data_IF_442557754624
#
_entry.id   IF_442557754624
#
_cell.length_a   1.000
_cell.length_b   1.000
_cell.length_c   1.000
_cell.angle_alpha   90.00
_cell.angle_beta   90.00
_cell.angle_gamma   90.00
#
_symmetry.space_group_name_H-M   'P 1'
#
loop_
_entity.id
_entity.type
_entity.pdbx_description
1 polymer ?
#
# COMPACT_ATOMS: atom_id res chain seq x y z
N UNK A 1 -9.56 -11.31 13.88
CA UNK A 1 -10.14 -12.64 14.36
C UNK A 1 -9.60 -13.52 13.46
N UNK A 2 -10.16 -13.66 12.19
CA UNK A 2 -9.56 -14.66 10.88
C UNK A 2 -7.89 -14.84 11.25
N UNK A 3 -7.08 -14.14 11.36
CA UNK A 3 -5.70 -14.25 11.46
C UNK A 3 -5.56 -15.23 12.68
N UNK A 4 -6.35 -15.24 13.74
CA UNK A 4 -5.76 -15.80 15.05
C UNK A 4 -6.35 -17.13 14.77
N UNK A 5 -7.61 -17.51 14.27
CA UNK A 5 -8.43 -18.51 13.79
C UNK A 5 -7.30 -19.38 13.14
N UNK A 6 -6.54 -19.20 12.02
CA UNK A 6 -5.47 -19.43 11.34
C UNK A 6 -4.04 -19.35 11.68
N UNK A 7 -4.48 -19.41 13.06
CA UNK A 7 -2.77 -19.42 13.80
C UNK A 7 -1.78 -18.61 13.60
N UNK A 8 -1.96 -17.82 12.97
CA UNK A 8 -0.97 -16.47 12.43
C UNK A 8 0.23 -16.16 13.35
N UNK A 9 1.26 -16.48 13.08
CA UNK A 9 2.00 -15.28 14.36
C UNK A 9 2.17 -14.35 13.88
N UNK A 10 1.99 -13.24 15.25
CA UNK A 10 2.60 -11.87 15.20
C UNK A 10 3.51 -11.01 15.11
N UNK A 11 3.61 -10.25 14.47
CA UNK A 11 4.87 -9.42 15.24
C UNK A 11 4.08 -7.35 15.86
N UNK A 12 5.09 -6.98 16.39
CA UNK A 12 4.51 -5.60 17.04
C UNK A 12 5.31 -4.53 15.98
N UNK A 13 4.56 -4.06 15.33
CA UNK A 13 4.88 -2.72 14.78
C UNK A 13 4.16 -1.28 15.15
N UNK A 14 4.92 -0.57 16.23
CA UNK A 14 4.38 0.33 17.21
C UNK A 14 2.70 -0.27 17.72
N UNK A 15 2.08 0.60 17.56
CA UNK A 15 0.65 -0.09 18.18
C UNK A 15 -0.20 -1.05 17.45
N UNK A 16 0.30 -1.72 16.29
CA UNK A 16 -0.18 -2.69 15.48
C UNK A 16 0.34 -3.94 15.99
N UNK A 17 -0.34 -5.06 15.92
CA UNK A 17 -0.70 -6.30 15.22
C UNK A 17 -0.14 -6.57 13.64
N UNK A 18 0.91 -6.88 13.19
CA UNK A 18 0.81 -7.72 12.34
C UNK A 18 1.13 -9.44 12.08
N UNK A 19 0.06 -9.73 10.87
CA UNK A 19 0.32 -11.41 10.79
C UNK A 19 1.99 -11.45 10.41
N UNK A 20 2.50 -12.09 11.02
CA UNK A 20 4.03 -11.99 10.58
C UNK A 20 4.42 -13.31 9.63
N UNK A 21 3.37 -14.85 9.56
CA UNK A 21 3.85 -15.69 8.91
C UNK A 21 2.78 -16.47 9.83
N UNK A 22 2.27 -17.38 8.69
CA UNK A 22 1.36 -18.66 8.62
C UNK A 22 1.54 -20.02 9.16
N UNK A 23 2.15 -20.50 10.08
CA UNK A 23 2.22 -21.97 10.26
C UNK A 23 1.64 -23.06 9.66
N UNK A 24 1.63 -23.75 8.90
CA UNK A 24 0.82 -25.31 8.68
C UNK A 24 1.34 -26.16 9.61
N UNK A 25 0.75 -26.98 9.87
CA UNK A 25 1.38 -27.95 10.81
C UNK A 25 2.37 -27.54 12.26
N UNK A 26 3.65 -28.06 12.04
CA UNK A 26 4.91 -28.16 12.95
C UNK A 26 6.18 -27.01 12.25
N UNK A 27 5.53 -26.41 11.08
CA UNK A 27 6.33 -25.60 10.64
C UNK A 27 6.73 -24.35 10.99
N UNK A 28 8.17 -24.05 11.57
CA UNK A 28 9.21 -23.09 11.52
C UNK A 28 8.93 -22.20 10.25
N UNK A 29 9.05 -20.47 11.21
CA UNK A 29 9.37 -19.49 10.23
C UNK A 29 10.11 -19.81 8.59
N UNK A 30 11.26 -20.37 8.92
CA UNK A 30 11.67 -20.68 7.00
C UNK A 30 10.68 -21.53 6.29
N UNK A 31 10.32 -22.17 7.12
CA UNK A 31 9.05 -23.30 5.84
C UNK A 31 8.22 -22.47 5.42
N UNK A 32 7.48 -21.73 6.58
CA UNK A 32 6.44 -21.30 6.68
C UNK A 32 6.51 -20.09 5.44
N UNK A 33 7.94 -19.06 5.43
CA UNK A 33 8.44 -18.13 4.36
C UNK A 33 8.25 -18.84 3.03
N UNK A 34 8.80 -19.88 3.01
CA UNK A 34 9.18 -20.81 1.82
C UNK A 34 7.91 -21.13 0.93
N UNK A 35 6.87 -21.77 1.71
CA UNK A 35 5.93 -21.90 0.72
C UNK A 35 5.02 -20.83 0.52
N UNK A 36 4.85 -20.01 1.52
CA UNK A 36 4.01 -18.48 1.41
C UNK A 36 4.66 -17.42 0.15
N UNK A 37 6.25 -17.65 -0.30
CA UNK A 37 6.55 -16.96 -1.18
C UNK A 37 6.48 -18.08 -2.17
N UNK A 38 6.41 -19.07 -2.54
CA UNK A 38 6.19 -19.94 -3.44
C UNK A 38 4.62 -19.89 -4.12
N UNK A 39 3.93 -19.24 -3.04
CA UNK A 39 2.37 -19.55 -3.26
C UNK A 39 2.29 -18.32 -4.17
N UNK A 40 2.71 -17.12 -3.64
CA UNK A 40 2.75 -15.94 -3.91
C UNK A 40 3.15 -15.63 -5.56
N UNK A 41 4.43 -16.41 -5.84
CA UNK A 41 4.87 -16.11 -7.12
C UNK A 41 4.12 -17.32 -8.05
N UNK A 42 3.74 -18.74 -7.64
CA UNK A 42 3.11 -19.35 -8.44
C UNK A 42 1.85 -19.48 -9.31
N UNK A 43 1.08 -18.80 -7.85
CA UNK A 43 -0.91 -18.31 -8.05
C UNK A 43 -1.04 -17.48 -7.45
N UNK A 44 -1.15 -17.62 -5.99
CA UNK A 44 -1.98 -16.22 -5.50
C UNK A 44 -1.77 -16.20 -4.30
N UNK A 45 -1.39 -15.29 -3.59
CA UNK A 45 -1.09 -14.73 -2.21
C UNK A 45 -2.13 -13.60 -1.59
N UNK A 46 -2.41 -13.75 -0.56
CA UNK A 46 -2.81 -12.41 0.44
C UNK A 46 -2.27 -12.45 1.68
N UNK A 47 -1.76 -10.64 1.24
CA UNK A 47 -1.26 -9.51 2.97
C UNK A 47 -2.65 -9.17 3.46
N UNK A 48 -2.70 -8.72 4.62
CA UNK A 48 -3.49 -7.74 5.06
C UNK A 48 -2.43 -6.55 5.52
N UNK A 49 -2.50 -5.70 4.87
CA UNK A 49 -2.13 -4.27 4.55
C UNK A 49 -3.20 -3.50 5.40
N UNK A 50 -3.74 -3.58 6.45
CA UNK A 50 -4.92 -2.15 6.50
C UNK A 50 -3.64 -1.43 7.93
N UNK A 51 -2.29 -1.87 8.26
CA UNK A 51 -1.61 -1.47 8.96
C UNK A 51 -0.55 -0.08 8.08
N UNK A 52 -0.99 0.04 6.73
CA UNK A 52 -0.19 1.43 6.45
C UNK A 52 -0.84 2.33 6.39
N UNK A 53 -0.09 3.23 7.30
CA UNK A 53 -0.32 4.92 6.78
C UNK A 53 -1.42 5.47 6.18
N UNK A 54 -2.41 6.10 6.34
CA UNK A 54 -3.19 6.46 5.13
C UNK A 54 -3.80 8.04 5.51
N UNK A 55 -3.14 8.82 4.67
CA UNK A 55 -4.34 10.38 4.91
C UNK A 55 -4.47 10.57 3.69
N UNK A 56 -5.84 11.24 4.13
CA UNK A 56 -6.80 11.93 2.84
C UNK A 56 -6.41 13.55 2.95
N UNK A 57 -5.92 13.64 1.78
CA UNK A 57 -5.92 15.15 1.51
C UNK A 57 -6.56 15.70 0.28
N UNK A 58 -7.34 17.37 0.89
CA UNK A 58 -8.05 18.29 -0.09
C UNK A 58 -7.44 19.26 0.30
N UNK A 59 -7.97 19.93 -0.45
CA UNK A 59 -8.30 21.14 -0.82
C UNK A 59 -7.63 21.55 -2.67
N UNK A 60 -7.53 23.34 -2.30
CA UNK A 60 -7.42 23.60 -4.36
C UNK A 60 -5.68 23.54 -4.36
N UNK A 61 -4.53 23.95 -3.16
CA UNK A 61 -3.52 23.84 -3.29
C UNK A 61 -2.83 22.21 -3.43
N UNK A 62 -3.50 20.92 -3.34
CA UNK A 62 -3.03 20.33 -2.21
C UNK A 62 -1.96 19.17 -3.97
N UNK A 63 -2.17 19.62 -4.93
CA UNK A 63 -1.15 19.25 -6.31
C UNK A 63 -0.33 19.62 -5.60
N UNK A 64 0.22 21.11 -5.57
CA UNK A 64 1.49 22.18 -5.31
C UNK A 64 2.00 21.29 -4.08
N UNK A 65 0.93 21.18 -2.82
CA UNK A 65 1.43 20.54 -1.14
C UNK A 65 2.09 19.54 -1.82
N UNK A 66 1.62 18.65 -2.26
CA UNK A 66 2.35 17.48 -3.10
C UNK A 66 3.62 17.20 -3.93
N UNK A 67 3.79 18.76 -4.54
CA UNK A 67 4.38 18.59 -5.25
C UNK A 67 6.00 19.61 -4.22
N UNK A 68 5.58 19.77 -3.01
CA UNK A 68 6.64 20.29 -2.55
C UNK A 68 7.42 19.42 -1.68
N UNK A 69 6.09 18.25 -0.80
CA UNK A 69 6.82 17.35 -0.13
C UNK A 69 7.68 16.25 -0.65
N UNK A 70 7.13 15.72 -1.94
CA UNK A 70 7.87 14.54 -2.71
C UNK A 70 9.06 14.86 -3.45
N UNK A 71 9.63 14.15 -3.72
CA UNK A 71 11.00 13.94 -5.02
C UNK A 71 10.36 14.36 -5.85
N UNK A 72 9.21 13.60 -6.71
CA UNK A 72 8.60 13.50 -7.70
C UNK A 72 7.81 14.65 -8.04
N UNK A 73 6.93 14.54 -8.98
CA UNK A 73 6.32 16.15 -9.60
C UNK A 73 4.42 15.21 -9.37
N UNK A 74 3.85 16.20 -8.85
CA UNK A 74 2.45 15.38 -8.36
C UNK A 74 1.43 15.89 -9.16
N UNK A 75 1.65 17.46 -9.73
CA UNK A 75 0.91 18.25 -10.39
C UNK A 75 0.17 18.08 -11.97
N UNK A 76 0.74 16.87 -12.78
CA UNK A 76 0.41 16.22 -13.87
C UNK A 76 0.50 15.21 -13.78
N UNK A 77 -0.15 14.67 -12.47
CA UNK A 77 -1.14 13.06 -12.39
C UNK A 77 -2.36 12.92 -12.67
N UNK A 78 -2.54 12.45 -13.53
CA UNK A 78 -3.71 12.24 -14.05
C UNK A 78 -4.84 11.67 -12.71
N UNK A 79 -6.78 11.90 -12.73
CA UNK A 79 -7.28 11.57 -11.98
C UNK A 79 -7.38 10.31 -12.24
N UNK A 80 -7.80 8.96 -11.15
CA UNK A 80 -7.71 7.76 -11.26
C UNK A 80 -6.31 7.00 -11.13
N UNK A 81 -5.25 8.12 -11.43
CA UNK A 81 -3.52 7.82 -11.35
C UNK A 81 -3.22 7.63 -10.15
N UNK A 82 -2.17 6.41 -9.21
CA UNK A 82 -1.28 6.20 -8.64
C UNK A 82 -0.16 7.02 -9.00
N UNK A 83 1.12 7.26 -8.13
CA UNK A 83 2.56 7.82 -7.78
C UNK A 83 2.78 7.12 -6.50
N UNK A 84 4.41 6.21 -6.81
CA UNK A 84 5.26 5.77 -5.76
C UNK A 84 6.11 7.46 -5.74
N UNK A 85 5.72 7.86 -4.13
CA UNK A 85 6.32 9.30 -3.71
C UNK A 85 7.61 8.92 -2.70
N UNK A 86 8.86 9.58 -3.06
CA UNK A 86 9.84 9.77 -2.06
C UNK A 86 9.72 10.89 -0.88
N UNK A 87 9.34 11.03 0.42
CA UNK A 87 9.79 12.17 0.90
C UNK A 87 11.55 12.18 1.45
N UNK A 88 11.51 12.90 1.58
CA UNK A 88 13.00 13.56 2.45
C UNK A 88 12.59 14.53 3.29
N UNK A 89 14.34 14.62 4.72
CA UNK A 89 13.97 15.05 5.09
C UNK A 89 14.62 16.64 4.68
N UNK A 90 14.59 17.43 5.69
CA UNK A 90 15.37 19.19 4.91
C UNK A 90 16.97 19.12 4.79
N UNK A 91 17.72 17.60 5.10
CA UNK A 91 19.06 17.63 4.93
C UNK A 91 19.11 16.54 3.30
N UNK A 92 18.21 16.22 2.80
CA UNK A 92 18.43 15.31 1.66
C UNK A 92 18.04 13.67 2.06
N UNK A 93 18.28 13.46 3.39
CA UNK A 93 17.87 11.81 3.46
C UNK A 93 16.64 11.41 3.67
N UNK A 94 16.17 10.47 3.53
CA UNK A 94 15.07 9.67 3.47
C UNK A 94 14.40 9.71 4.15
N UNK A 95 12.95 10.51 4.69
CA UNK A 95 12.02 9.78 5.69
C UNK A 95 11.15 9.08 5.81
N UNK A 96 10.31 9.43 4.47
CA UNK A 96 9.43 8.27 4.54
C UNK A 96 9.25 8.20 3.09
N UNK A 97 8.04 6.30 2.43
CA UNK A 97 7.63 6.49 1.07
C UNK A 97 6.49 6.34 1.17
N UNK A 98 5.54 5.94 0.45
CA UNK A 98 4.54 5.45 -0.42
C UNK A 98 3.49 6.01 -1.56
N UNK A 99 2.56 5.15 -1.59
CA UNK A 99 1.86 5.39 -3.11
C UNK A 99 0.32 6.46 -2.87
N UNK A 100 0.87 7.63 -3.33
CA UNK A 100 -0.64 8.53 -3.45
C UNK A 100 -1.52 8.62 -4.72
N UNK A 101 -2.75 8.34 -5.00
CA UNK A 101 -3.76 7.85 -5.16
C UNK A 101 -4.39 9.30 -5.75
N UNK A 102 -4.53 10.25 -6.84
CA UNK A 102 -5.32 10.96 -6.94
C UNK A 102 -6.76 10.52 -7.10
N UNK A 103 -7.67 11.04 -6.80
CA UNK A 103 -8.79 10.35 -5.90
C UNK A 103 -9.95 11.56 -7.03
N UNK A 104 -9.27 13.06 -7.15
CA UNK A 104 -10.37 13.72 -7.71
C UNK A 104 -9.72 15.05 -8.30
N UNK A 105 -9.88 16.02 -8.57
CA UNK A 105 -9.49 17.39 -8.93
C UNK A 105 -7.99 17.62 -7.67
N UNK A 106 -8.89 18.05 -6.47
CA UNK A 106 -8.41 18.30 -5.52
C UNK A 106 -8.61 17.39 -3.96
N UNK A 107 -8.09 15.94 -4.62
CA UNK A 107 -8.97 14.96 -3.47
C UNK A 107 -7.59 13.98 -3.92
N UNK A 108 -6.68 13.42 -2.94
CA UNK A 108 -5.87 12.46 -2.87
C UNK A 108 -5.46 11.73 -1.51
N UNK A 109 -5.66 10.42 -1.74
CA UNK A 109 -5.36 9.38 -0.64
C UNK A 109 -3.88 9.27 -0.46
N UNK A 110 -2.87 9.36 0.19
CA UNK A 110 -1.53 9.31 0.47
C UNK A 110 -1.49 7.74 1.42
N UNK A 111 -0.75 7.08 1.17
CA UNK A 111 -0.22 5.96 2.11
C UNK A 111 1.23 6.05 2.25
N UNK A 112 1.57 5.41 3.89
CA UNK A 112 3.21 5.94 4.51
C UNK A 112 3.08 4.64 4.57
N UNK A 113 4.42 4.37 5.33
CA UNK A 113 5.16 3.11 6.16
C UNK A 113 3.85 3.40 7.38
N UNK A 114 3.67 1.62 8.24
CA UNK A 114 3.34 1.53 9.29
C UNK A 114 3.58 2.12 10.37
N UNK A 115 4.97 2.08 10.83
CA UNK A 115 5.40 3.08 11.37
C UNK A 115 6.25 4.41 11.85
N UNK A 116 5.96 4.98 10.40
CA UNK A 116 6.23 6.35 10.08
C UNK A 116 5.11 7.06 9.73
N UNK A 117 3.50 6.43 9.94
CA UNK A 117 1.95 7.19 9.62
C UNK A 117 1.95 8.44 10.50
N UNK A 118 2.21 8.82 12.36
CA UNK A 118 1.87 9.27 12.89
C UNK A 118 2.86 10.59 12.69
N UNK A 119 4.14 10.32 12.15
CA UNK A 119 5.11 11.47 12.44
C UNK A 119 5.52 11.83 10.50
N UNK A 120 4.98 11.03 9.59
CA UNK A 120 4.59 11.87 8.39
C UNK A 120 3.50 12.44 8.68
N UNK A 121 2.29 12.44 9.12
CA UNK A 121 0.89 13.37 9.36
C UNK A 121 1.43 14.51 9.99
N UNK A 122 2.02 14.50 11.36
CA UNK A 122 2.43 15.41 11.99
C UNK A 122 4.28 16.52 11.41
N UNK A 123 4.80 16.19 10.62
CA UNK A 123 5.50 16.99 9.66
C UNK A 123 4.71 17.53 8.68
N UNK A 124 3.76 17.10 7.65
CA UNK A 124 2.98 17.66 7.14
C UNK A 124 2.08 18.57 7.33
N UNK A 125 1.45 18.07 8.47
CA UNK A 125 0.97 19.44 9.22
C UNK A 125 1.52 21.04 9.78
N UNK A 126 3.14 20.04 10.66
CA UNK A 126 3.66 21.31 11.05
C UNK A 126 4.23 22.43 9.73
N UNK A 127 4.34 21.81 8.42
CA UNK A 127 4.71 22.55 6.99
C UNK A 127 3.58 23.16 6.44
N UNK A 128 2.06 23.03 7.08
CA UNK A 128 1.03 23.63 6.02
C UNK A 128 1.17 24.94 7.53
N UNK A 129 1.29 24.81 8.80
CA UNK A 129 0.88 25.46 9.66
C UNK A 129 2.22 26.59 9.65
N UNK A 130 3.49 26.33 9.20
CA UNK A 130 4.46 27.22 9.42
C UNK A 130 5.17 27.70 7.97
N UNK A 131 5.47 26.85 7.52
CA UNK A 131 6.52 27.02 6.24
C UNK A 131 5.15 27.69 5.23
N UNK A 132 4.10 27.11 4.68
CA UNK A 132 3.29 27.48 4.03
C UNK A 132 1.83 27.50 4.40
N UNK A 133 1.61 28.25 5.67
CA UNK A 133 0.23 28.91 5.99
C UNK A 133 -0.55 28.97 5.17
N UNK A 134 -0.12 29.60 3.79
CA UNK A 134 -1.27 30.12 2.48
C UNK A 134 -1.73 29.22 1.82
N UNK A 135 -1.24 28.01 1.97
CA UNK A 135 -2.36 26.93 0.90
C UNK A 135 -3.54 26.45 1.41
N UNK A 136 -4.49 26.17 0.84
CA UNK A 136 -5.47 25.69 0.86
C UNK A 136 -5.28 24.10 0.55
N UNK A 137 -5.06 23.37 2.03
CA UNK A 137 -4.75 22.33 2.25
C UNK A 137 -5.39 21.50 3.43
N UNK A 138 -5.76 20.28 3.22
CA UNK A 138 -6.76 19.66 4.61
C UNK A 138 -6.34 18.40 4.40
N UNK A 139 -5.99 17.99 5.71
CA UNK A 139 -5.00 16.87 6.06
C UNK A 139 -6.03 16.15 7.06
N UNK A 140 -6.33 14.77 7.03
CA UNK A 140 -7.27 13.82 7.55
C UNK A 140 -6.06 12.56 7.84
N UNK A 141 -5.81 11.78 9.15
CA UNK A 141 -5.67 10.32 8.95
C UNK A 141 -6.85 9.72 9.10
N UNK A 142 -7.00 8.42 7.83
CA UNK A 142 -7.63 7.50 7.58
C UNK A 142 -7.44 6.39 7.91
N UNK A 143 -6.26 6.17 8.21
CA UNK A 143 -5.56 5.05 8.29
C UNK A 143 -6.48 3.85 9.30
N UNK A 144 -7.41 4.52 10.18
CA UNK A 144 -7.99 3.61 11.23
C UNK A 144 -9.78 3.33 9.98
N UNK A 145 -10.07 3.88 9.42
CA UNK A 145 -10.78 4.12 8.30
C UNK A 145 -11.16 2.62 7.58
N UNK A 146 -10.10 2.55 7.08
CA UNK A 146 -9.82 1.32 6.00
C UNK A 146 -9.52 0.00 6.72
N UNK A 147 -9.87 -0.90 5.87
CA UNK A 147 -9.32 -2.59 5.98
C UNK A 147 -8.80 -2.46 4.14
N UNK A 148 -7.46 -2.92 4.75
CA UNK A 148 -6.95 -3.29 2.86
C UNK A 148 -6.54 -4.61 2.77
N UNK A 149 -7.13 -5.45 1.68
CA UNK A 149 -6.34 -6.83 1.21
C UNK A 149 -5.54 -6.46 0.29
N UNK A 150 -4.31 -6.84 0.35
CA UNK A 150 -3.43 -6.44 -0.85
C UNK A 150 -3.24 -8.70 -1.51
N UNK A 151 -4.12 -8.73 -2.77
CA UNK A 151 -3.63 -9.68 -3.57
C UNK A 151 -2.71 -9.88 -4.09
N UNK A 152 -1.69 -10.70 -4.26
CA UNK A 152 -0.69 -10.73 -5.70
C UNK A 152 -0.65 -12.04 -6.03
N UNK A 153 0.35 -12.13 -7.35
CA UNK A 153 0.64 -13.11 -8.27
C UNK A 153 -0.15 -13.14 -9.40
N UNK A 154 0.13 -14.49 -10.15
CA UNK A 154 -0.22 -14.69 -11.66
C UNK A 154 -1.98 -14.50 -11.61
N UNK A 155 -2.26 -15.07 -10.61
CA UNK A 155 -4.08 -16.04 -10.39
C UNK A 155 -4.79 -14.66 -10.40
N UNK A 156 -4.07 -13.25 -9.61
CA UNK A 156 -5.03 -12.11 -8.97
C UNK A 156 -5.89 -11.82 -9.69
N UNK A 157 -5.42 -11.40 -10.62
CA UNK A 157 -6.84 -10.88 -11.92
C UNK A 157 -7.86 -11.91 -11.88
N UNK A 158 -7.55 -12.86 -12.03
CA UNK A 158 -8.45 -13.85 -12.12
C UNK A 158 -9.39 -13.74 -10.66
N UNK A 159 -8.88 -13.76 -9.30
CA UNK A 159 -9.52 -13.99 -8.46
C UNK A 159 -10.58 -12.11 -7.98
N UNK A 160 -9.91 -11.39 -8.90
CA UNK A 160 -10.38 -9.88 -8.32
C UNK A 160 -11.47 -9.61 -9.73
N UNK A 161 -11.97 -10.32 -10.61
CA UNK A 161 -12.74 -10.90 -11.52
C UNK A 161 -14.00 -11.51 -11.31
N UNK A 162 -13.58 -12.79 -10.08
CA UNK A 162 -14.70 -13.63 -9.67
C UNK A 162 -15.13 -12.36 -7.84
N UNK A 163 -14.63 -11.79 -7.82
CA UNK A 163 -15.18 -10.62 -6.60
C UNK A 163 -15.78 -9.43 -7.46
N UNK A 164 -15.48 -9.20 -8.58
CA UNK A 164 -15.92 -8.05 -9.18
C UNK A 164 -16.33 -8.09 -10.93
N UNK A 165 -17.37 -9.20 -10.60
CA UNK A 165 -17.80 -9.76 -12.17
C UNK A 165 -18.11 -8.69 -13.15
N UNK A 166 -18.41 -7.77 -13.02
CA UNK A 166 -19.03 -6.63 -14.15
C UNK A 166 -17.85 -5.66 -14.68
N UNK A 167 -16.81 -5.68 -13.77
CA UNK A 167 -15.50 -5.29 -13.92
C UNK A 167 -14.55 -5.54 -14.75
N UNK A 168 -14.02 -4.53 -16.00
CA UNK A 168 -12.91 -5.42 -16.67
C UNK A 168 -11.45 -4.90 -16.10
N UNK A 169 -10.57 -6.07 -15.90
CA UNK A 169 -9.19 -5.81 -14.72
C UNK A 169 -8.53 -6.20 -16.46
N UNK A 170 -8.54 -6.04 -17.96
CA UNK A 170 -7.80 -5.61 -18.97
C UNK A 170 -6.75 -4.90 -18.63
N UNK A 171 -5.57 -5.09 -19.16
CA UNK A 171 -4.41 -4.17 -18.76
C UNK A 171 -4.58 -2.52 -19.52
N UNK A 172 -5.30 -2.50 -20.40
CA UNK A 172 -6.01 -0.87 -21.20
C UNK A 172 -7.21 -0.08 -20.24
N UNK A 173 -7.70 -0.93 -19.74
CA UNK A 173 -9.24 -0.64 -19.11
C UNK A 173 -8.64 -0.30 -17.29
N UNK A 174 -7.68 -0.94 -16.78
CA UNK A 174 -6.99 -0.98 -15.27
C UNK A 174 -5.84 -1.44 -15.82
N UNK A 175 -4.70 -0.09 -16.38
CA UNK A 175 -3.24 -0.10 -16.01
C UNK A 175 -2.67 0.02 -15.05
N UNK A 176 -1.63 -0.55 -14.64
CA UNK A 176 -0.75 -0.10 -13.60
C UNK A 176 -0.38 0.92 -12.78
N UNK A 177 -0.71 1.22 -11.44
CA UNK A 177 -0.76 2.69 -11.19
C UNK A 177 -1.84 3.41 -11.46
N UNK A 178 -3.13 2.39 -11.69
CA UNK A 178 -4.30 3.56 -11.28
C UNK A 178 -5.10 2.64 -10.12
N UNK A 179 -6.24 3.18 -10.14
CA UNK A 179 -7.24 2.67 -9.32
C UNK A 179 -8.70 2.85 -9.75
N UNK A 180 -9.94 1.68 -9.41
CA UNK A 180 -11.27 2.13 -9.74
C UNK A 180 -11.96 2.36 -8.35
N UNK A 181 -13.12 2.96 -8.65
CA UNK A 181 -13.85 2.10 -7.42
C UNK A 181 -14.71 1.17 -7.70
N UNK A 182 -15.07 0.25 -6.56
CA UNK A 182 -15.59 -0.87 -6.65
C UNK A 182 -16.57 -0.83 -6.24
N UNK A 183 -17.79 -2.29 -5.78
CA UNK A 183 -18.53 -2.63 -4.92
C UNK A 183 -18.83 -4.22 -4.48
N UNK A 184 -18.85 -4.18 -3.35
CA UNK A 184 -18.37 -5.67 -2.30
C UNK A 184 -20.15 -5.48 -1.48
N UNK A 185 -20.98 -6.58 -2.08
CA UNK A 185 -22.37 -6.51 -1.44
C UNK A 185 -23.10 -5.44 -1.39
N UNK A 186 -22.72 -4.19 -2.27
CA UNK A 186 -23.30 -3.09 -2.27
C UNK A 186 -22.68 -1.64 -1.61
N UNK A 187 -21.41 -2.29 -0.66
CA UNK A 187 -20.37 -1.61 -0.06
C UNK A 187 -18.89 -1.23 -0.81
N UNK A 188 -19.15 0.54 -0.82
CA UNK A 188 -17.79 0.79 -1.60
C UNK A 188 -16.60 0.29 -1.18
N UNK A 189 -16.05 0.35 -2.38
CA UNK A 189 -15.05 0.21 -1.87
C UNK A 189 -13.76 0.49 -3.54
N UNK A 190 -12.50 0.61 -3.01
CA UNK A 190 -11.39 1.55 -3.73
C UNK A 190 -10.59 -0.22 -3.89
N UNK A 191 -9.86 -0.20 -5.56
CA UNK A 191 -9.27 -1.35 -6.05
C UNK A 191 -7.92 -0.56 -6.73
N UNK A 192 -6.75 -0.57 -6.42
CA UNK A 192 -5.68 -0.22 -6.79
C UNK A 192 -5.27 -1.16 -7.34
N UNK A 193 -4.70 -0.64 -8.68
CA UNK A 193 -3.38 -2.49 -9.31
C UNK A 193 -2.11 -1.72 -9.08
N UNK A 194 -1.58 -1.79 -8.04
CA UNK A 194 -0.42 -1.51 -7.36
C UNK A 194 0.74 -2.75 -6.66
N UNK A 195 1.70 -2.43 -6.54
CA UNK A 195 2.51 -4.07 -5.89
C UNK A 195 3.78 -3.84 -5.17
N UNK A 196 3.82 -4.45 -4.48
CA UNK A 196 4.60 -3.91 -3.63
C UNK A 196 5.81 -5.33 -3.76
N UNK A 197 5.28 -6.65 -3.74
CA UNK A 197 5.80 -7.78 -4.26
C UNK A 197 6.72 -8.14 -5.47
N UNK A 198 6.62 -6.71 -6.27
CA UNK A 198 6.68 -7.14 -7.94
C UNK A 198 5.93 -7.91 -8.91
N UNK A 199 4.94 -8.94 -8.23
CA UNK A 199 3.99 -10.11 -9.08
C UNK A 199 2.52 -8.96 -9.36
N UNK A 200 1.97 -9.35 -10.65
CA UNK A 200 0.39 -8.56 -10.35
C UNK A 200 0.12 -8.68 -9.38
N UNK A 201 -0.70 -7.27 -8.85
CA UNK A 201 -1.36 -7.10 -7.26
C UNK A 201 -2.38 -5.92 -7.34
N UNK A 202 -3.24 -6.36 -6.58
CA UNK A 202 -4.50 -5.28 -6.45
C UNK A 202 -4.45 -5.58 -5.63
N UNK A 203 -4.72 -3.93 -4.34
CA UNK A 203 -5.06 -3.86 -2.89
C UNK A 203 -6.05 -3.07 -3.19
N UNK A 204 -7.27 -4.07 -2.21
CA UNK A 204 -8.64 -3.46 -1.92
C UNK A 204 -8.91 -2.76 -0.47
N UNK A 205 -9.29 -1.39 -0.88
CA UNK A 205 -9.62 -0.67 0.49
C UNK A 205 -10.87 -0.39 0.51
N UNK A 206 -11.61 -0.94 1.88
CA UNK A 206 -12.93 -1.37 2.22
C UNK A 206 -12.80 -0.15 3.80
N UNK A 207 -14.20 0.67 4.02
CA UNK A 207 -14.73 0.68 5.89
C UNK A 207 -13.94 -0.64 6.46
N UNK A 208 -13.16 -0.19 7.16
CA UNK A 208 -12.59 -0.96 8.62
C UNK A 208 -13.72 -2.00 9.30
N UNK A 209 -14.89 -1.61 9.47
CA UNK A 209 -15.59 -2.49 9.95
C UNK A 209 -16.34 -3.66 9.00
N UNK A 210 -15.74 -3.82 7.44
CA UNK A 210 -16.39 -5.01 6.70
C UNK A 210 -15.03 -5.56 6.80
N UNK A 211 -13.76 -4.82 6.64
CA UNK A 211 -12.44 -6.01 6.79
C UNK A 211 -12.31 -7.19 6.64
N UNK A 212 -13.41 -7.51 7.67
CA UNK A 212 -13.28 -8.90 8.14
C UNK A 212 -14.21 -10.03 6.76
N UNK A 213 -14.88 -9.48 6.22
CA UNK A 213 -16.36 -10.01 5.24
C UNK A 213 -15.16 -10.17 3.92
N UNK A 214 -14.53 -8.50 3.58
CA UNK A 214 -13.69 -8.86 2.88
C UNK A 214 -12.83 -9.70 2.64
N UNK A 215 -11.90 -9.76 3.57
CA UNK A 215 -11.05 -11.03 3.59
C UNK A 215 -11.57 -12.43 3.28
N UNK A 216 -12.46 -12.80 3.78
CA UNK A 216 -13.63 -14.22 3.26
C UNK A 216 -13.79 -14.43 2.56
N UNK A 217 -14.28 -12.95 1.58
CA UNK A 217 -14.57 -13.10 0.32
C UNK A 217 -13.33 -13.30 -0.78
N UNK A 218 -11.97 -12.55 -0.29
CA UNK A 218 -11.28 -12.94 -1.26
C UNK A 218 -10.73 -14.56 -1.08
N UNK A 219 -10.29 -15.11 0.25
CA UNK A 219 -9.94 -16.26 0.48
C UNK A 219 -11.26 -17.25 -0.39
N UNK A 220 -12.55 -17.05 -0.21
CA UNK A 220 -13.21 -17.89 -1.00
C UNK A 220 -13.24 -17.53 -2.22
N UNK A 221 -12.76 -16.75 -2.96
CA UNK A 221 -12.51 -16.57 -4.64
C UNK A 221 -11.07 -16.96 -4.99
N UNK A 222 -10.63 -17.20 -3.96
CA UNK A 222 -9.07 -17.91 -3.92
C UNK A 222 -8.87 -19.08 -4.36
N UNK A 223 -10.27 -19.59 -3.37
CA UNK A 223 -9.95 -21.17 -3.12
C UNK A 223 -9.60 -22.05 -4.41
N UNK A 224 -10.46 -22.14 -5.48
CA UNK A 224 -9.70 -22.37 -6.46
C UNK A 224 -8.18 -22.58 -7.04
N UNK A 225 -7.67 -21.24 -6.80
CA UNK A 225 -6.48 -20.86 -7.06
C UNK A 225 -5.51 -20.90 -5.89
N UNK A 226 -6.08 -21.63 -5.00
CA UNK A 226 -4.94 -22.34 -3.78
C UNK A 226 -4.08 -20.66 -3.21
N UNK A 227 -5.32 -19.99 -3.11
CA UNK A 227 -4.47 -18.18 -2.41
C UNK A 227 -4.02 -18.50 -1.24
N UNK A 228 -2.91 -17.97 -0.83
CA UNK A 228 -2.45 -18.16 0.27
C UNK A 228 -2.21 -17.11 1.55
N UNK A 229 -2.70 -17.27 2.74
CA UNK A 229 -2.24 -16.33 3.03
C UNK A 229 -0.79 -15.54 3.61
N UNK A 230 -0.18 -14.62 3.43
CA UNK A 230 1.02 -14.46 4.04
C UNK A 230 1.39 -13.31 5.04
N UNK A 231 2.23 -13.82 5.75
CA UNK A 231 3.02 -12.32 6.66
C UNK A 231 3.79 -11.47 5.87
N UNK A 232 4.13 -10.64 6.72
CA UNK A 232 5.17 -9.62 6.71
C UNK A 232 6.91 -10.13 6.33
N UNK A 233 7.27 -11.07 6.98
CA UNK A 233 7.93 -12.32 6.55
C UNK A 233 8.63 -12.14 5.37
N UNK A 234 7.32 -12.84 4.65
CA UNK A 234 7.39 -13.10 3.54
C UNK A 234 7.15 -11.88 2.60
N UNK A 235 6.21 -10.94 2.89
CA UNK A 235 6.66 -9.91 2.57
C UNK A 235 8.05 -9.15 2.07
N UNK A 236 8.97 -8.95 3.03
CA UNK A 236 10.18 -8.71 3.10
C UNK A 236 11.13 -9.28 1.88
N UNK A 237 10.74 -10.64 2.34
CA UNK A 237 11.60 -11.66 0.71
C UNK A 237 11.07 -11.66 -0.25
N UNK A 238 9.75 -11.24 -0.84
CA UNK A 238 9.37 -11.22 -1.77
C UNK A 238 9.65 -9.73 -2.53
N UNK A 239 9.40 -8.97 -1.78
CA UNK A 239 10.43 -7.15 -2.17
C UNK A 239 11.56 -7.13 -2.55
N UNK A 240 12.66 -7.56 -1.32
CA UNK A 240 13.49 -7.88 -1.65
C UNK A 240 14.34 -8.60 -3.11
N UNK A 241 13.60 -9.57 -2.94
CA UNK A 241 13.88 -10.32 -4.51
C UNK A 241 13.66 -9.07 -6.23
N UNK A 242 12.71 -7.95 -5.71
CA UNK A 242 12.48 -7.39 -6.71
C UNK A 242 13.21 -5.71 -6.22
N UNK A 243 14.25 -5.34 -5.48
CA UNK A 243 14.87 -4.33 -5.30
C UNK A 243 14.05 -3.34 -4.73
N UNK A 244 13.34 -3.54 -4.08
CA UNK A 244 11.70 -2.57 -3.56
C UNK A 244 12.41 -2.49 -2.15
N UNK A 245 12.72 -1.32 -1.67
CA UNK A 245 12.99 -0.47 -0.36
C UNK A 245 11.96 -0.72 0.63
N UNK A 246 12.07 -0.96 1.83
CA UNK A 246 11.52 -0.14 3.33
C UNK A 246 12.15 0.37 3.94
N UNK A 247 11.55 1.86 3.92
CA UNK A 247 12.28 2.53 4.95
C UNK A 247 11.86 2.29 6.45
N UNK A 248 13.14 2.42 7.42
CA UNK A 248 13.82 2.09 8.37
C UNK A 248 13.91 0.75 8.53
N UNK A 249 14.27 -0.51 7.57
CA UNK A 249 15.03 -1.12 7.15
C UNK A 249 16.19 -1.46 6.38
N UNK A 250 15.91 -1.07 5.55
CA UNK A 250 17.19 -0.52 4.28
C UNK A 250 17.28 0.88 4.25
N UNK A 251 17.07 1.71 5.54
CA UNK A 251 17.64 2.99 5.82
C UNK A 251 17.36 3.54 6.90
N UNK A 252 18.34 4.22 7.21
CA UNK A 252 18.69 4.68 8.84
C UNK A 252 18.75 5.77 8.78
N UNK A 253 18.07 6.68 8.23
CA UNK A 253 18.39 8.10 8.26
C UNK A 253 19.44 9.20 7.94
N UNK A 254 20.36 8.05 7.34
CA UNK A 254 21.34 8.68 6.64
C UNK A 254 21.57 8.52 5.17
N UNK A 255 20.32 7.58 4.52
CA UNK A 255 20.06 7.23 2.81
C UNK A 255 19.75 8.70 2.11
N UNK A 256 20.16 8.93 0.99
CA UNK A 256 19.61 10.07 0.18
C UNK A 256 19.02 8.95 -0.97
N UNK A 257 18.76 9.51 -1.52
CA UNK A 257 17.67 8.69 -2.99
C UNK A 257 18.96 8.12 -3.90
N UNK A 258 20.29 8.50 -3.92
CA UNK A 258 21.13 8.38 -4.72
C UNK A 258 21.86 7.06 -4.22
N UNK A 259 22.01 7.40 -2.62
CA UNK A 259 22.58 5.69 -2.23
C UNK A 259 21.77 4.69 -2.22
N UNK A 260 20.44 4.88 -2.50
CA UNK A 260 19.62 3.77 -2.82
C UNK A 260 19.05 2.95 -4.30
N UNK A 261 19.93 4.08 -5.19
CA UNK A 261 19.56 3.48 -6.72
C UNK A 261 18.73 3.82 -7.14
N UNK A 262 17.97 5.42 -6.25
CA UNK A 262 16.18 5.59 -6.58
C UNK A 262 16.55 7.30 -7.12
N UNK A 263 17.42 7.97 -7.54
CA UNK A 263 17.62 8.91 -8.50
C UNK A 263 16.93 9.61 -9.39
N UNK A 264 16.56 7.96 -10.46
CA UNK A 264 15.22 8.47 -11.01
C UNK A 264 13.76 9.23 -10.42
N UNK A 265 13.51 8.82 -9.32
CA UNK A 265 12.29 9.49 -8.34
C UNK A 265 12.49 10.94 -8.63
N UNK A 266 13.24 11.25 -8.74
CA UNK A 266 14.19 12.92 -8.10
C UNK A 266 13.76 13.78 -9.33
N UNK A 267 12.81 14.22 -9.39
CA UNK A 267 12.39 15.69 -10.54
C UNK A 267 13.15 16.68 -10.51
N UNK A 268 13.96 16.52 -11.65
CA UNK A 268 14.41 17.86 -12.41
C UNK A 268 14.12 18.97 -12.69
N UNK A 269 12.35 18.86 -12.92
CA UNK A 269 11.38 19.63 -13.45
C UNK A 269 10.18 19.54 -12.75
N UNK A 270 10.45 20.02 -11.75
CA UNK A 270 9.20 20.28 -10.85
C UNK A 270 8.17 21.68 -11.27
#
# INVERSE_FOLDING_TARGET
EWHIQNKAKFENVGQWKRPWYYPINNEGLHEAVQRESKAARDSAGILDASTLGKIDIQGTDASEFLNRVYTNAWSKLGIGKCRYGLMLNEDGMVYDDGVTTRLGENHYLMTTTTGGAANVLSKLEDYLQTEWPELDVYLTSVTDHYSTASICGPNSKKILKKIFPDKDFSDDAFPHMSYQNGKIDEINCRIMRISFTGELSYEINIESKYGKSLWEKCIEAGKEFKITPYGTETMHLLRAEKGFIIVGQDTDGTMTPIDLQMDWIVSKKK
#
